data_IF_158788928645
#
_entry.id   IF_158788928645
#
_cell.length_a   1.000
_cell.length_b   1.000
_cell.length_c   1.000
_cell.angle_alpha   90.00
_cell.angle_beta   90.00
_cell.angle_gamma   90.00
#
_symmetry.space_group_name_H-M   'P 1'
#
loop_
_entity.id
_entity.type
_entity.pdbx_description
1 polymer ?
#
# COMPACT_ATOMS: atom_id res chain seq x y z
N UNK A 1 16.18 -5.32 -20.87
CA UNK A 1 15.31 -4.93 -19.24
C UNK A 1 14.61 -4.04 -19.55
N UNK A 2 13.32 -3.39 -19.18
CA UNK A 2 12.45 -2.65 -18.98
C UNK A 2 11.73 -2.18 -17.81
N UNK A 3 10.57 -1.25 -18.45
CA UNK A 3 10.11 -0.92 -17.07
C UNK A 3 8.47 -1.38 -17.20
N UNK A 4 7.24 -2.05 -16.66
CA UNK A 4 6.64 -2.12 -17.13
C UNK A 4 5.30 -1.11 -16.06
N UNK A 5 4.63 -0.39 -16.48
CA UNK A 5 4.06 1.30 -15.87
C UNK A 5 2.38 0.63 -16.05
N UNK A 6 1.87 0.61 -14.94
CA UNK A 6 0.16 0.85 -14.85
C UNK A 6 -0.15 1.78 -14.07
N UNK A 7 -0.95 2.50 -14.51
CA UNK A 7 -1.92 3.67 -13.80
C UNK A 7 -3.27 3.35 -12.87
N UNK A 8 -3.47 3.74 -12.06
CA UNK A 8 -4.91 3.22 -11.43
C UNK A 8 -5.34 4.57 -10.64
N UNK A 9 -6.75 4.50 -10.62
CA UNK A 9 -7.17 5.85 -10.04
C UNK A 9 -7.91 5.11 -8.83
N UNK A 10 -7.64 5.42 -7.67
CA UNK A 10 -8.45 5.64 -6.63
C UNK A 10 -10.00 5.69 -6.52
N UNK A 11 -10.65 5.16 -6.50
CA UNK A 11 -12.19 4.22 -6.29
C UNK A 11 -13.11 5.12 -5.05
N UNK A 12 -12.26 4.97 -4.17
CA UNK A 12 -12.46 5.16 -2.46
C UNK A 12 -11.00 5.82 -2.14
N UNK A 13 -11.54 6.62 -0.51
CA UNK A 13 -10.78 7.31 0.37
C UNK A 13 -10.11 6.06 0.56
N UNK A 14 -8.69 5.60 0.64
CA UNK A 14 -7.84 4.97 1.45
C UNK A 14 -6.81 5.06 2.50
N UNK A 15 -6.85 4.35 3.51
CA UNK A 15 -6.05 4.28 5.19
C UNK A 15 -5.08 2.97 4.84
N UNK A 16 -3.83 3.42 4.65
CA UNK A 16 -2.61 2.68 4.35
C UNK A 16 -1.91 2.82 5.94
N UNK A 17 -1.87 2.39 6.71
CA UNK A 17 -1.26 2.11 8.12
C UNK A 17 0.44 1.82 8.18
N UNK A 18 1.14 3.06 8.57
CA UNK A 18 2.63 2.38 8.60
C UNK A 18 2.62 1.39 9.71
N UNK A 19 3.80 0.49 9.17
CA UNK A 19 4.03 -0.58 9.54
C UNK A 19 4.27 -0.72 11.17
N UNK A 20 4.85 0.25 11.86
CA UNK A 20 4.78 0.31 13.11
C UNK A 20 4.11 1.04 13.86
N UNK A 21 2.90 1.10 13.26
CA UNK A 21 1.35 2.17 13.93
C UNK A 21 0.50 1.17 14.51
N UNK A 22 0.46 1.64 15.83
CA UNK A 22 -0.12 0.57 16.94
C UNK A 22 -1.50 0.21 16.43
N UNK A 23 -2.50 -0.79 16.90
CA UNK A 23 -3.94 -1.10 16.78
C UNK A 23 -4.70 -0.08 16.56
N UNK A 24 -4.54 0.95 17.44
CA UNK A 24 -5.85 2.09 17.75
C UNK A 24 -5.21 3.47 17.15
N UNK A 25 -3.47 3.26 16.97
CA UNK A 25 -3.18 4.45 15.66
C UNK A 25 -3.86 5.14 14.36
N UNK A 26 -4.74 5.76 14.34
CA UNK A 26 -4.88 6.21 13.04
C UNK A 26 -4.20 7.22 11.97
N UNK A 27 -3.32 7.39 11.76
CA UNK A 27 -2.22 7.68 10.68
C UNK A 27 -2.12 7.47 9.68
N UNK A 28 -2.19 7.27 8.41
CA UNK A 28 -2.24 6.86 7.04
C UNK A 28 -0.77 7.89 6.45
N UNK A 29 -0.22 6.43 5.64
CA UNK A 29 0.85 6.92 4.74
C UNK A 29 -0.01 7.97 3.31
N UNK A 30 0.89 8.34 2.59
CA UNK A 30 0.29 9.08 1.52
C UNK A 30 0.10 8.47 0.06
N UNK A 31 1.23 7.08 0.52
CA UNK A 31 1.52 6.21 -0.95
C UNK A 31 1.11 4.94 -0.70
N UNK A 32 1.09 4.00 -1.37
CA UNK A 32 0.84 2.53 -1.17
C UNK A 32 2.08 2.07 -0.76
N UNK A 33 2.41 1.24 -0.20
CA UNK A 33 3.93 0.51 -0.16
C UNK A 33 4.32 -0.53 -0.68
N UNK A 34 5.17 -0.69 -1.41
CA UNK A 34 5.76 -1.87 -2.50
C UNK A 34 5.23 -3.07 -1.75
N UNK A 35 5.49 -3.07 -0.47
CA UNK A 35 4.94 -4.42 0.16
C UNK A 35 3.42 -4.66 0.29
N UNK A 36 2.61 -3.08 0.09
CA UNK A 36 1.31 -3.51 -0.04
C UNK A 36 0.79 -3.96 -2.04
N UNK A 37 2.00 -3.27 -2.62
CA UNK A 37 1.57 -3.37 -4.22
C UNK A 37 1.73 -5.09 -4.35
N UNK A 38 3.11 -5.06 -3.81
CA UNK A 38 3.48 -6.61 -4.07
C UNK A 38 2.82 -7.83 -3.82
N UNK A 39 1.81 -7.50 -2.52
CA UNK A 39 0.67 -8.33 -1.72
C UNK A 39 -0.72 -8.44 -2.63
N UNK A 40 -0.81 -7.07 -3.31
CA UNK A 40 -1.90 -7.05 -4.18
C UNK A 40 -2.04 -7.64 -5.90
N UNK A 41 -0.64 -8.10 -6.06
CA UNK A 41 -0.44 -9.00 -6.81
C UNK A 41 -0.17 -10.42 -6.90
N UNK A 42 -0.03 -10.61 -5.38
CA UNK A 42 0.04 -11.94 -5.29
C UNK A 42 -1.29 -12.48 -4.88
N UNK A 43 -2.67 -11.28 -4.57
CA UNK A 43 -3.51 -11.44 -4.51
C UNK A 43 -4.12 -12.17 -5.56
N UNK A 44 -4.06 -10.92 -6.41
CA UNK A 44 -4.14 -11.45 -7.95
C UNK A 44 -4.21 -12.57 -8.26
N UNK A 45 -2.94 -13.12 -8.28
CA UNK A 45 -1.88 -14.29 -8.39
C UNK A 45 -2.91 -15.44 -7.67
N UNK A 46 -2.70 -14.94 -6.70
CA UNK A 46 -3.49 -16.16 -6.03
C UNK A 46 -5.30 -16.75 -6.81
N UNK A 47 -5.97 -15.39 -7.08
CA UNK A 47 -7.03 -15.62 -7.54
C UNK A 47 -7.82 -16.01 -9.07
N UNK A 48 -6.58 -15.84 -10.07
CA UNK A 48 -6.95 -15.52 -11.19
C UNK A 48 -6.05 -17.40 -11.88
N UNK A 49 -4.70 -17.61 -11.53
CA UNK A 49 -3.67 -18.91 -11.69
C UNK A 49 -3.68 -19.43 -10.31
N UNK A 50 -4.20 -19.32 -9.34
CA UNK A 50 -4.36 -20.51 -8.40
C UNK A 50 -3.07 -20.36 -7.52
N UNK A 51 -3.08 -20.82 -6.39
CA UNK A 51 -2.09 -21.13 -4.86
C UNK A 51 -0.84 -21.22 -5.61
N UNK A 52 -0.46 -22.51 -6.38
CA UNK A 52 0.23 -23.28 -7.17
C UNK A 52 1.14 -22.62 -7.93
N UNK A 53 0.65 -21.93 -8.97
CA UNK A 53 1.32 -20.88 -9.39
C UNK A 53 1.57 -19.57 -8.95
N UNK A 54 1.09 -18.80 -7.90
CA UNK A 54 1.43 -17.97 -7.07
C UNK A 54 2.81 -18.09 -6.44
N UNK A 55 3.06 -19.19 -5.79
CA UNK A 55 3.99 -19.77 -5.06
C UNK A 55 4.95 -19.83 -5.67
N UNK A 56 4.72 -20.17 -6.84
CA UNK A 56 5.85 -20.87 -7.86
C UNK A 56 6.40 -19.27 -8.51
N UNK A 57 5.78 -18.09 -8.47
CA UNK A 57 6.27 -16.85 -8.81
C UNK A 57 6.38 -15.96 -7.74
N UNK A 58 6.31 -16.45 -6.42
CA UNK A 58 6.46 -15.25 -5.24
C UNK A 58 7.42 -14.67 -5.57
N UNK A 59 8.95 -16.03 -5.10
CA UNK A 59 10.00 -15.11 -5.73
C UNK A 59 10.33 -13.95 -6.60
N UNK A 60 9.70 -14.06 -7.80
CA UNK A 60 9.73 -13.20 -8.45
C UNK A 60 9.15 -11.65 -8.39
N UNK A 61 7.45 -11.97 -8.05
CA UNK A 61 6.89 -10.85 -7.56
C UNK A 61 7.37 -9.94 -6.20
N UNK A 62 8.12 -10.67 -5.24
CA UNK A 62 8.66 -10.53 -4.12
C UNK A 62 9.83 -8.91 -4.33
N UNK A 63 10.45 -9.68 -5.01
CA UNK A 63 12.14 -9.05 -5.52
C UNK A 63 11.81 -8.07 -6.73
N UNK A 64 10.28 -7.93 -7.12
CA UNK A 64 9.84 -6.90 -7.91
C UNK A 64 11.05 -5.07 -7.53
N UNK A 65 11.46 -4.19 -8.20
CA UNK A 65 11.47 -2.55 -8.12
C UNK A 65 10.31 -2.47 -8.43
N UNK A 66 9.79 -1.06 -7.54
CA UNK A 66 8.36 -0.81 -7.36
C UNK A 66 9.14 0.74 -7.42
N UNK A 67 8.70 1.45 -8.40
CA UNK A 67 8.45 2.69 -8.28
C UNK A 67 7.10 3.55 -8.53
N UNK A 68 6.88 4.58 -7.90
CA UNK A 68 5.55 5.71 -7.79
C UNK A 68 5.42 6.46 -8.23
N UNK A 69 4.32 6.94 -9.14
CA UNK A 69 4.34 8.44 -9.41
C UNK A 69 2.86 8.77 -8.88
N UNK A 70 2.93 9.67 -7.64
CA UNK A 70 1.84 10.20 -6.92
C UNK A 70 1.41 11.37 -8.00
N UNK A 71 0.20 11.81 -7.53
CA UNK A 71 -0.82 12.84 -8.31
C UNK A 71 -0.51 14.10 -7.97
N UNK A 72 -0.91 15.23 -8.38
CA UNK A 72 -0.50 16.24 -8.52
C UNK A 72 -1.20 17.19 -6.63
N UNK A 73 -2.34 16.47 -6.44
CA UNK A 73 -2.60 16.83 -4.97
C UNK A 73 -3.39 15.51 -3.84
N UNK A 74 -3.33 15.61 -2.81
CA UNK A 74 -3.71 14.67 -1.83
C UNK A 74 -4.27 15.21 -0.61
N UNK A 75 -5.08 14.91 -0.75
CA UNK A 75 -6.01 15.28 0.86
C UNK A 75 -5.63 13.86 1.82
N UNK A 76 -5.46 14.29 3.29
CA UNK A 76 -6.08 13.76 4.37
C UNK A 76 -7.01 14.54 5.39
N UNK A 77 -8.16 13.38 5.23
CA UNK A 77 -8.82 13.30 6.35
C UNK A 77 -8.96 12.86 7.84
N UNK A 78 -9.04 13.11 8.81
CA UNK A 78 -9.22 12.76 10.26
C UNK A 78 -10.35 12.63 10.50
N UNK A 79 -10.86 11.15 10.69
CA UNK A 79 -12.13 10.63 11.23
C UNK A 79 -12.22 9.49 12.65
N UNK A 80 -13.29 10.38 13.28
CA UNK A 80 -13.60 9.42 14.69
C UNK A 80 -14.55 8.75 14.50
N UNK A 81 -14.65 7.45 14.44
CA UNK A 81 -15.51 6.74 14.24
C UNK A 81 -16.43 5.52 15.81
N UNK A 82 -17.09 5.46 16.18
CA UNK A 82 -17.44 4.38 17.21
C UNK A 82 -17.86 3.06 15.93
N UNK A 83 -16.84 2.36 16.85
CA UNK A 83 -16.99 0.77 16.11
C UNK A 83 -17.15 -0.01 17.42
N UNK A 84 -17.50 -1.42 17.15
CA UNK A 84 -17.84 -2.43 18.44
C UNK A 84 -16.36 -3.05 17.94
N UNK A 85 -16.09 -4.08 19.07
CA UNK A 85 -15.06 -4.70 19.33
C UNK A 85 -15.38 -5.64 20.21
N UNK A 86 -14.74 -7.46 19.65
CA UNK A 86 -14.96 -7.85 20.80
C UNK A 86 -14.54 -7.29 22.69
N UNK A 87 -15.45 -7.68 23.91
CA UNK A 87 -15.16 -7.32 24.65
C UNK A 87 -14.03 -8.35 25.35
N UNK A 88 -12.40 -8.11 25.74
CA UNK A 88 -11.86 -9.31 26.04
C UNK A 88 -12.41 -9.90 27.55
N UNK A 89 -12.82 -9.11 28.45
CA UNK A 89 -13.42 -9.52 29.78
C UNK A 89 -15.52 -9.25 29.21
N UNK A 90 -16.19 -9.96 28.92
CA UNK A 90 -17.40 -9.67 28.99
C UNK A 90 -17.88 -9.13 30.06
N UNK A 91 -18.80 -7.75 29.92
CA UNK A 91 -19.23 -7.39 31.47
C UNK A 91 -20.35 -8.43 31.53
N UNK A 92 -20.77 -8.18 33.18
CA UNK A 92 -21.64 -9.42 33.80
C UNK A 92 -23.17 -9.39 32.87
N UNK A 93 -23.69 -10.63 33.20
CA UNK A 93 -25.30 -10.66 32.70
C UNK A 93 -25.85 -9.78 32.89
N UNK A 94 -26.65 -9.17 32.59
CA UNK A 94 -28.18 -8.40 33.03
C UNK A 94 -27.44 -6.42 33.14
N UNK A 95 -26.10 -6.80 32.93
CA UNK A 95 -25.67 -4.90 32.60
C UNK A 95 -25.91 -4.35 31.95
N UNK A 96 -26.35 -2.74 31.86
CA UNK A 96 -26.49 -2.34 30.47
C UNK A 96 -25.71 -2.54 29.10
N UNK A 97 -24.58 -2.68 29.46
CA UNK A 97 -23.70 -3.16 28.52
C UNK A 97 -23.23 -4.69 28.23
N UNK A 98 -24.04 -5.63 28.71
CA UNK A 98 -23.94 -6.82 28.22
C UNK A 98 -23.77 -7.39 27.06
N UNK A 99 -22.86 -8.07 26.60
CA UNK A 99 -22.85 -8.67 25.22
C UNK A 99 -21.64 -9.19 25.08
N UNK A 100 -21.33 -9.37 24.04
CA UNK A 100 -20.05 -9.82 23.40
C UNK A 100 -19.09 -8.31 22.89
N UNK A 101 -19.75 -7.65 22.21
CA UNK A 101 -19.37 -6.96 21.57
C UNK A 101 -19.37 -5.25 22.79
N UNK A 102 -18.20 -4.47 22.44
CA UNK A 102 -17.83 -3.41 22.98
C UNK A 102 -17.63 -2.33 22.30
N UNK A 103 -18.68 -0.98 23.24
CA UNK A 103 -18.29 0.33 22.02
C UNK A 103 -17.27 0.85 22.45
N UNK A 104 -16.20 0.98 21.07
CA UNK A 104 -14.79 2.08 21.51
C UNK A 104 -15.29 3.24 20.15
N UNK A 105 -13.92 3.99 20.38
CA UNK A 105 -13.96 5.16 19.47
C UNK A 105 -12.45 4.67 18.27
N UNK A 106 -12.70 4.69 17.23
CA UNK A 106 -11.60 4.75 16.20
C UNK A 106 -11.26 5.89 15.78
N UNK A 107 -9.90 6.30 15.99
CA UNK A 107 -9.13 7.43 15.08
C UNK A 107 -8.59 6.94 14.22
N UNK A 108 -9.21 7.59 12.52
CA UNK A 108 -8.52 6.54 11.40
C UNK A 108 -8.45 8.22 10.31
N UNK A 109 -6.83 8.12 9.59
CA UNK A 109 -6.79 8.80 9.04
C UNK A 109 -7.77 8.58 7.35
N UNK A 110 -7.64 9.06 6.48
CA UNK A 110 -7.94 8.85 5.51
C UNK A 110 -7.36 9.68 3.85
N UNK A 111 -6.95 9.12 3.05
CA UNK A 111 -6.41 9.49 1.99
C UNK A 111 -7.13 9.60 0.64
N UNK A 112 -7.55 10.68 0.21
CA UNK A 112 -7.88 10.61 -0.87
C UNK A 112 -7.05 11.40 -2.16
N UNK A 113 -6.73 10.96 -3.25
CA UNK A 113 -5.83 11.70 -4.37
C UNK A 113 -6.15 11.34 -5.44
N UNK A 114 -5.94 13.05 -5.74
CA UNK A 114 -6.49 13.96 -6.73
C UNK A 114 -6.01 13.58 -8.30
N UNK A 115 -6.32 12.26 -8.19
CA UNK A 115 -5.62 12.00 -10.18
C UNK A 115 -5.13 10.18 -10.15
N UNK A 116 -4.31 9.85 -11.39
CA UNK A 116 -3.92 8.62 -11.14
C UNK A 116 -2.95 8.58 -9.80
N UNK A 117 -2.46 7.37 -9.79
CA UNK A 117 -1.70 6.69 -8.98
C UNK A 117 -0.62 5.99 -9.86
N UNK A 118 0.43 6.15 -10.48
CA UNK A 118 1.04 5.64 -11.58
C UNK A 118 2.24 4.29 -10.58
N UNK A 119 2.20 3.03 -10.68
CA UNK A 119 3.14 1.95 -10.41
C UNK A 119 3.75 1.74 -11.75
N UNK A 120 5.41 1.71 -11.27
CA UNK A 120 5.98 1.01 -12.35
C UNK A 120 6.69 0.27 -11.61
N UNK A 121 7.08 -1.27 -12.43
CA UNK A 121 8.09 -2.44 -12.43
C UNK A 121 9.17 -2.61 -12.71
N UNK A 122 10.42 -2.80 -12.21
CA UNK A 122 11.71 -2.68 -12.80
C UNK A 122 12.18 -3.44 -12.99
N UNK A 123 13.14 -4.10 -14.00
CA UNK A 123 13.81 -5.47 -14.09
C UNK A 123 12.72 -6.32 -15.03
N UNK A 124 11.55 -5.82 -15.74
CA UNK A 124 10.36 -6.92 -16.01
C UNK A 124 11.05 -7.03 -17.85
N UNK A 125 11.15 -8.41 -18.26
CA UNK A 125 11.08 -8.95 -19.76
C UNK A 125 9.40 -8.41 -19.71
N UNK A 126 9.79 -8.32 -21.28
CA UNK A 126 8.56 -8.13 -22.16
C UNK A 126 7.93 -9.40 -23.10
N UNK A 127 8.38 -10.74 -22.32
CA UNK A 127 8.19 -11.76 -22.07
C UNK A 127 7.26 -12.47 -20.73
N UNK A 128 7.38 -11.35 -19.77
CA UNK A 128 6.33 -12.28 -18.57
C UNK A 128 5.32 -11.55 -18.76
N UNK A 129 3.91 -11.88 -19.24
CA UNK A 129 2.72 -11.62 -19.31
C UNK A 129 1.61 -12.37 -18.27
N UNK A 130 2.44 -13.19 -18.28
CA UNK A 130 1.63 -13.44 -16.44
C UNK A 130 1.60 -12.06 -15.33
N UNK A 131 2.74 -11.57 -15.19
CA UNK A 131 2.35 -9.83 -14.56
C UNK A 131 1.69 -8.95 -14.65
N UNK A 132 1.67 -9.02 -16.91
CA UNK A 132 0.30 -8.24 -16.91
C UNK A 132 -1.05 -7.98 -16.52
N UNK A 133 -0.95 -9.96 -16.70
CA UNK A 133 -2.31 -10.24 -16.18
C UNK A 133 -2.74 -10.16 -14.92
N UNK A 134 -1.83 -10.00 -14.28
CA UNK A 134 -2.11 -9.90 -12.46
C UNK A 134 -2.02 -8.25 -12.37
N UNK A 135 -1.67 -7.77 -13.15
CA UNK A 135 -1.81 -5.91 -12.67
C UNK A 135 -3.14 -5.50 -13.00
N UNK A 136 -3.72 -6.20 -14.90
CA UNK A 136 -5.13 -6.21 -14.79
C UNK A 136 -6.57 -6.54 -13.84
N UNK A 137 -5.92 -7.05 -12.82
CA UNK A 137 -6.54 -7.96 -11.42
C UNK A 137 -7.02 -7.20 -10.39
N UNK A 138 -5.75 -6.54 -10.49
CA UNK A 138 -5.93 -5.62 -9.01
C UNK A 138 -6.99 -4.75 -8.57
N UNK A 139 -7.64 -4.76 -7.85
CA UNK A 139 -8.70 -3.80 -7.83
C UNK A 139 -8.50 -2.89 -6.25
N UNK A 140 -7.99 -3.71 -5.41
CA UNK A 140 -7.41 -2.62 -4.10
C UNK A 140 -5.89 -2.62 -3.69
N UNK A 141 -5.62 -2.11 -2.98
CA UNK A 141 -4.12 -1.84 -2.21
C UNK A 141 -3.97 -1.79 -0.85
N UNK A 142 -3.47 -2.62 -0.48
CA UNK A 142 -3.63 -3.01 1.15
C UNK A 142 -4.71 -3.63 1.78
N UNK A 143 -5.05 -2.82 2.68
CA UNK A 143 -6.18 -3.02 3.54
C UNK A 143 -7.38 -3.18 1.90
N UNK A 144 -8.61 -3.92 2.10
CA UNK A 144 -9.87 -4.27 1.71
C UNK A 144 -10.74 -2.62 2.29
N UNK A 145 -11.55 -2.13 1.15
CA UNK A 145 -11.83 -0.75 1.15
C UNK A 145 -10.78 0.57 0.34
N UNK A 146 -9.25 0.16 -0.09
CA UNK A 146 -8.52 1.18 -0.78
C UNK A 146 -8.62 0.82 -2.05
N UNK A 147 -9.78 0.69 -2.79
CA UNK A 147 -10.34 0.13 -3.64
C UNK A 147 -9.84 0.91 -5.43
N UNK A 148 -9.29 0.74 -6.13
CA UNK A 148 -8.80 1.33 -7.10
C UNK A 148 -9.22 0.34 -8.70
N UNK A 149 -9.04 1.16 -9.90
CA UNK A 149 -9.39 0.85 -10.76
C UNK A 149 -8.29 1.15 -12.10
N UNK A 150 -7.34 0.23 -12.86
CA UNK A 150 -6.89 0.09 -13.58
C UNK A 150 -7.41 1.18 -14.88
N UNK A 151 -6.65 2.48 -15.64
CA UNK A 151 -7.07 3.06 -16.32
C UNK A 151 -6.79 2.71 -17.82
N UNK A 152 -5.97 1.85 -17.69
CA UNK A 152 -5.83 1.49 -19.65
C UNK A 152 -4.47 0.19 -19.11
N UNK A 153 -4.71 -0.99 -20.40
CA UNK A 153 -3.63 -1.99 -20.07
C UNK A 153 -2.33 -1.60 -19.66
N UNK A 154 -1.61 -2.46 -18.41
CA UNK A 154 -0.21 -1.74 -18.59
C UNK A 154 1.05 -1.59 -19.81
N UNK A 155 1.74 -1.24 -20.00
CA UNK A 155 2.67 -0.68 -20.72
C UNK A 155 3.89 -0.81 -20.56
N UNK A 156 4.78 -1.04 -21.57
CA UNK A 156 6.30 -1.41 -21.48
C UNK A 156 6.90 -0.10 -21.53
N UNK A 157 8.17 0.60 -21.07
CA UNK A 157 9.10 1.58 -21.11
C UNK A 157 10.37 1.13 -21.09
N UNK A 158 11.24 1.67 -21.90
CA UNK A 158 12.48 1.62 -21.74
C UNK A 158 13.68 2.00 -20.42
N UNK A 159 12.98 3.29 -20.21
CA UNK A 159 13.72 4.00 -19.75
C UNK A 159 12.38 4.02 -18.11
N UNK A 160 12.58 4.73 -17.19
CA UNK A 160 11.47 4.71 -15.71
C UNK A 160 11.02 6.64 -16.25
N UNK A 161 9.81 6.65 -16.47
CA UNK A 161 9.02 7.88 -16.76
C UNK A 161 9.45 8.69 -15.57
N UNK A 162 9.91 10.22 -16.17
CA UNK A 162 10.03 10.97 -15.55
C UNK A 162 9.16 11.81 -14.35
N UNK A 163 9.02 11.80 -12.70
CA UNK A 163 7.82 11.94 -11.76
C UNK A 163 7.89 10.51 -11.01
N UNK A 164 8.04 9.80 -11.74
CA UNK A 164 8.30 8.27 -10.83
C UNK A 164 9.69 8.18 -9.84
N UNK A 165 9.02 7.89 -8.67
CA UNK A 165 10.45 7.86 -7.53
C UNK A 165 10.13 6.15 -7.01
N UNK A 166 11.60 6.01 -7.26
CA UNK A 166 11.92 4.54 -7.08
C UNK A 166 11.66 4.25 -5.06
N UNK A 167 11.35 3.33 -4.79
CA UNK A 167 11.10 3.08 -3.54
C UNK A 167 11.98 1.63 -2.89
N UNK A 168 12.66 1.93 -1.87
CA UNK A 168 14.15 1.06 -1.81
C UNK A 168 15.08 1.34 -2.22
N UNK A 169 16.86 0.69 -2.42
CA UNK A 169 17.72 1.40 -3.33
C UNK A 169 18.91 2.26 -2.46
N UNK A 170 20.28 2.41 -3.22
CA UNK A 170 20.94 3.16 -2.47
C UNK A 170 20.86 4.53 -2.96
N UNK A 171 20.17 5.31 -2.56
CA UNK A 171 19.93 6.82 -2.63
C UNK A 171 20.72 7.77 -2.60
N UNK A 172 21.49 8.15 -3.30
CA UNK A 172 22.85 8.82 -3.02
C UNK A 172 22.93 10.18 -2.65
N UNK A 173 21.63 10.76 -2.67
CA UNK A 173 20.94 12.03 -2.01
C UNK A 173 19.53 12.00 -2.04
N UNK A 174 19.00 12.36 -1.05
CA UNK A 174 17.64 12.64 -0.38
C UNK A 174 17.37 14.03 -1.46
N UNK A 175 16.04 14.08 -2.12
CA UNK A 175 15.19 15.29 -2.48
C UNK A 175 15.61 16.43 -1.25
N UNK A 176 16.13 17.41 -1.92
CA UNK A 176 16.11 18.43 -0.78
C UNK A 176 14.34 19.24 -0.13
N UNK A 177 12.97 18.88 -1.32
CA UNK A 177 12.23 18.94 -0.90
C UNK A 177 11.20 17.76 -0.86
N UNK A 178 10.02 17.60 0.15
CA UNK A 178 8.90 16.95 0.33
C UNK A 178 8.64 16.17 1.33
N UNK A 179 8.30 14.90 1.60
CA UNK A 179 8.02 14.17 2.99
C UNK A 179 8.07 12.97 3.23
N UNK A 180 9.38 13.27 4.21
CA UNK A 180 9.98 11.61 4.36
C UNK A 180 8.75 11.10 5.14
N UNK A 181 8.31 9.51 4.21
CA UNK A 181 7.53 8.46 4.86
C UNK A 181 8.30 7.38 4.77
N UNK A 182 8.16 6.41 5.77
CA UNK A 182 8.69 5.05 6.10
C UNK A 182 7.67 4.01 5.16
N UNK A 183 8.26 3.65 4.28
CA UNK A 183 7.14 2.91 3.02
C UNK A 183 7.87 1.45 3.47
N UNK A 184 7.15 0.20 3.76
CA UNK A 184 7.54 -1.17 3.78
C UNK A 184 7.55 -2.09 2.61
N UNK A 185 8.40 -2.63 2.25
CA UNK A 185 8.87 -3.80 1.42
C UNK A 185 9.04 -5.04 1.98
N UNK A 186 9.04 -5.81 0.59
CA UNK A 186 9.49 -7.61 1.07
C UNK A 186 11.09 -7.43 1.19
N UNK A 187 11.57 -8.31 2.35
CA UNK A 187 12.38 -8.34 2.06
C UNK A 187 13.01 -10.07 1.31
N UNK A 188 14.01 -10.40 0.97
CA UNK A 188 14.40 -11.48 0.50
C UNK A 188 14.22 -13.20 0.79
N UNK A 189 14.22 -13.56 2.49
CA UNK A 189 13.34 -13.90 3.38
C UNK A 189 12.53 -14.08 3.31
N UNK A 190 11.51 -13.11 2.97
CA UNK A 190 9.70 -13.63 2.90
C UNK A 190 9.81 -14.37 2.10
N UNK A 191 9.12 -15.76 2.86
CA UNK A 191 8.70 -16.96 2.06
C UNK A 191 7.07 -16.85 1.50
N UNK A 192 6.79 -17.41 0.59
CA UNK A 192 5.35 -17.26 0.11
C UNK A 192 4.17 -18.42 1.54
N UNK A 193 4.76 -18.81 2.21
CA UNK A 193 3.96 -19.67 3.19
C UNK A 193 3.59 -18.51 4.09
N UNK A 194 4.99 -17.83 4.52
CA UNK A 194 4.33 -16.63 5.23
C UNK A 194 3.21 -15.22 4.91
N UNK A 195 3.92 -15.18 3.76
CA UNK A 195 2.69 -14.04 3.19
C UNK A 195 1.38 -14.88 2.71
N UNK A 196 1.17 -16.04 2.62
CA UNK A 196 -0.08 -16.42 2.69
C UNK A 196 -1.09 -16.00 4.11
N UNK A 197 -2.27 -15.60 3.41
CA UNK A 197 -2.83 -15.94 4.65
C UNK A 197 -3.77 -17.39 5.40
N UNK A 198 -3.66 -17.89 4.72
CA UNK A 198 -4.09 -19.38 5.11
C UNK A 198 -2.82 -20.33 5.58
N UNK A 199 -2.01 -19.80 6.01
CA UNK A 199 -0.99 -20.64 6.37
C UNK A 199 -0.83 -20.29 8.12
N UNK A 200 -1.45 -19.28 8.64
CA UNK A 200 -1.52 -19.33 10.18
C UNK A 200 0.35 -18.45 10.44
N UNK A 201 1.12 -18.10 9.50
CA UNK A 201 2.39 -17.99 10.06
C UNK A 201 2.22 -15.96 10.28
N UNK A 202 3.02 -15.84 11.20
CA UNK A 202 3.48 -14.34 11.30
C UNK A 202 4.78 -14.01 10.25
N UNK A 203 4.35 -12.81 9.68
CA UNK A 203 5.16 -11.77 9.18
C UNK A 203 6.23 -10.52 10.33
N UNK A 204 7.47 -11.05 10.48
CA UNK A 204 8.22 -10.09 11.07
C UNK A 204 8.53 -8.78 10.53
N UNK A 205 8.31 -7.65 10.96
CA UNK A 205 8.52 -6.46 10.94
C UNK A 205 9.96 -6.06 11.31
N UNK A 206 10.82 -5.55 10.47
CA UNK A 206 12.53 -5.92 10.39
C UNK A 206 13.15 -6.59 9.87
N UNK A 207 12.48 -7.87 9.77
CA UNK A 207 13.23 -9.01 9.23
C UNK A 207 12.68 -9.41 7.31
N UNK A 208 11.44 -9.62 7.48
CA UNK A 208 10.31 -10.28 6.49
C UNK A 208 10.11 -9.14 5.84
N UNK A 209 9.63 -8.41 6.80
CA UNK A 209 8.92 -7.06 5.96
C UNK A 209 9.82 -5.88 6.65
N UNK A 210 10.79 -5.20 5.31
CA UNK A 210 11.80 -4.65 5.96
C UNK A 210 11.50 -3.08 5.40
N UNK A 211 11.90 -1.90 6.03
CA UNK A 211 11.03 -0.60 5.94
C UNK A 211 12.41 0.72 5.36
N UNK A 212 11.95 1.60 4.33
CA UNK A 212 12.70 2.41 3.37
C UNK A 212 12.35 3.88 4.20
N UNK A 213 12.95 4.93 4.01
CA UNK A 213 12.77 5.87 3.98
C UNK A 213 12.91 6.78 2.64
N UNK A 214 11.61 6.83 2.57
CA UNK A 214 11.84 7.47 1.06
C UNK A 214 10.84 9.06 0.76
N UNK A 215 11.20 10.00 0.44
CA UNK A 215 10.72 10.96 0.12
C UNK A 215 9.86 11.22 -0.29
N UNK A 216 8.64 11.49 -0.39
CA UNK A 216 7.69 11.82 -1.41
C UNK A 216 7.69 13.12 -1.66
N UNK A 217 7.70 13.78 -2.92
CA UNK A 217 7.70 14.51 -3.18
C UNK A 217 5.95 15.74 -3.34
N UNK A 218 5.78 16.01 -1.90
CA UNK A 218 4.86 16.22 -1.62
C UNK A 218 5.09 17.53 -0.46
N UNK A 219 4.51 18.90 -0.51
CA UNK A 219 4.57 19.69 0.79
C UNK A 219 2.93 20.20 1.02
N UNK A 220 3.17 20.07 2.61
CA UNK A 220 2.31 20.46 2.95
C UNK A 220 1.24 22.30 2.70
N UNK A 221 0.43 22.43 2.30
CA UNK A 221 0.12 23.85 1.48
C UNK A 221 -1.34 24.16 2.53
N UNK A 222 -1.98 23.27 2.97
CA UNK A 222 -2.60 23.78 4.26
C UNK A 222 -3.29 22.40 4.94
N UNK A 223 -3.65 23.10 6.54
CA UNK A 223 -4.28 22.05 7.34
C UNK A 223 -5.32 22.85 8.32
N UNK A 224 -6.38 21.69 8.73
CA UNK A 224 -7.04 22.06 9.70
C UNK A 224 -7.14 21.18 10.87
N UNK A 225 -8.38 21.21 11.85
CA UNK A 225 -7.98 20.05 12.97
C UNK A 225 -8.73 19.08 12.23
N UNK A 226 -9.53 18.63 10.95
CA UNK A 226 -10.06 17.11 10.50
C UNK A 226 -9.03 17.29 9.20
N UNK A 227 -8.54 18.29 8.55
CA UNK A 227 -7.55 17.56 7.44
C UNK A 227 -6.26 18.07 6.90
N UNK A 228 -5.44 17.70 6.20
CA UNK A 228 -4.24 18.22 5.49
C UNK A 228 -4.50 18.25 4.21
N UNK A 229 -4.24 19.29 3.33
CA UNK A 229 -3.68 19.09 2.08
C UNK A 229 -2.42 19.37 1.50
N UNK A 230 -1.93 18.35 0.71
CA UNK A 230 -0.82 18.61 0.11
C UNK A 230 -0.66 18.45 -1.45
N UNK A 231 0.32 19.20 -1.66
CA UNK A 231 0.56 19.65 -3.79
C UNK A 231 1.97 18.73 -3.98
N UNK A 232 1.92 18.24 -4.87
CA UNK A 232 3.20 17.65 -5.32
C UNK A 232 4.11 19.07 -5.64
N UNK A 233 5.32 18.69 -5.32
CA UNK A 233 6.33 19.34 -5.48
C UNK A 233 7.09 19.08 -6.89
N UNK A 234 7.12 19.93 -8.44
CA UNK A 234 7.35 19.74 -9.41
C UNK A 234 8.94 19.79 -9.05
N UNK A 235 10.18 18.79 -10.10
CA UNK A 235 11.41 19.87 -9.96
C UNK A 235 11.69 20.38 -11.02
#
# INVERSE_FOLDING_TARGET
VAWLVAEYQSTALFSLKPAWATSSGGKSLLAPTPYAVKMAILDAACRTSGAAVAEKSWPRVRDLVVALRLPEHAVVTNLFTRILKPNRTPPPPGSQHAGPLGKTICYREYVYLDGPLGLAFGEVSREESQLVDWLLQINYLGKRGGFVQLLAPPTFTETLPGAFITVGGSVESFPADGIVQQLDDCDASLTFEKASIYSGKSIRTGRERVSHHTVLPYRLKRSGKSFSYYERVDD
#
